data_IF_266773160295
#
_entry.id   IF_266773160295
#
_cell.length_a   1.000
_cell.length_b   1.000
_cell.length_c   1.000
_cell.angle_alpha   90.00
_cell.angle_beta   90.00
_cell.angle_gamma   90.00
#
_symmetry.space_group_name_H-M   'P 1'
#
loop_
_entity.id
_entity.type
_entity.pdbx_description
1 polymer ?
#
# COMPACT_ATOMS: atom_id res chain seq x y z
N UNK A 1 7.13 -10.14 -20.61
CA UNK A 1 8.67 -10.53 -19.83
C UNK A 1 8.42 -11.74 -19.45
N UNK A 2 7.27 -12.66 -19.87
CA UNK A 2 7.00 -13.91 -19.65
C UNK A 2 6.47 -14.07 -18.31
N UNK A 3 6.04 -12.98 -17.50
CA UNK A 3 5.55 -13.69 -15.87
C UNK A 3 4.44 -14.24 -15.88
N UNK A 4 4.35 -15.51 -15.39
CA UNK A 4 2.35 -16.35 -14.98
C UNK A 4 1.78 -15.48 -14.28
N UNK A 5 0.87 -14.88 -14.49
CA UNK A 5 0.03 -14.58 -12.99
C UNK A 5 -1.24 -15.29 -12.98
N UNK A 6 -1.37 -15.88 -11.35
CA UNK A 6 -2.62 -16.70 -11.30
C UNK A 6 -3.13 -15.81 -10.33
N UNK A 7 -4.24 -15.06 -10.69
CA UNK A 7 -5.63 -14.68 -9.66
C UNK A 7 -6.13 -15.50 -9.34
N UNK A 8 -7.13 -14.87 -7.91
CA UNK A 8 -7.29 -15.51 -7.08
C UNK A 8 -6.83 -16.88 -6.12
N UNK A 9 -5.29 -16.91 -6.21
CA UNK A 9 -4.62 -17.86 -5.73
C UNK A 9 -3.99 -17.74 -4.75
N UNK A 10 -4.69 -17.66 -3.39
CA UNK A 10 -4.54 -17.21 -1.98
C UNK A 10 -3.17 -18.07 -1.40
N UNK A 11 -2.19 -18.11 -1.20
CA UNK A 11 -1.22 -18.68 -0.44
C UNK A 11 -1.68 -19.10 0.91
N UNK A 12 -1.44 -20.00 1.20
CA UNK A 12 -1.73 -20.70 2.55
C UNK A 12 -0.68 -21.05 3.48
N UNK A 13 0.31 -21.98 2.66
CA UNK A 13 1.47 -22.41 3.53
C UNK A 13 2.63 -22.24 2.37
N UNK A 14 3.36 -22.07 3.25
CA UNK A 14 5.25 -22.31 2.44
C UNK A 14 6.09 -23.40 3.35
N UNK A 15 6.44 -24.30 2.81
CA UNK A 15 7.12 -25.21 3.40
C UNK A 15 9.06 -25.47 2.39
N UNK A 16 9.47 -25.45 3.10
CA UNK A 16 11.24 -25.71 2.77
C UNK A 16 11.36 -27.22 3.10
N UNK A 17 11.88 -27.92 2.07
CA UNK A 17 11.95 -28.67 1.63
C UNK A 17 13.57 -29.11 0.92
N UNK A 18 14.38 -29.12 1.95
CA UNK A 18 16.03 -29.24 1.53
C UNK A 18 16.55 -28.03 0.66
N UNK A 19 16.34 -27.40 -0.55
CA UNK A 19 16.80 -26.76 -1.32
C UNK A 19 15.92 -26.04 -2.19
N UNK A 20 14.27 -26.54 -1.81
CA UNK A 20 13.15 -25.65 -2.56
C UNK A 20 12.13 -25.67 -1.64
N UNK A 21 11.63 -24.81 -1.51
CA UNK A 21 9.87 -24.46 -1.32
C UNK A 21 8.65 -25.08 -2.27
N UNK A 22 8.19 -25.72 -1.39
CA UNK A 22 6.82 -25.80 -1.63
C UNK A 22 5.51 -24.91 -1.29
N UNK A 23 5.10 -24.51 -2.13
CA UNK A 23 4.05 -23.64 -2.25
C UNK A 23 2.56 -23.87 -2.55
N UNK A 24 1.74 -23.89 -1.46
CA UNK A 24 0.67 -23.81 -1.41
C UNK A 24 -0.53 -22.78 -1.51
N UNK A 25 -0.76 -22.63 -2.75
CA UNK A 25 -2.06 -22.35 -3.29
C UNK A 25 -3.53 -22.93 -3.50
N UNK A 26 -4.47 -22.34 -2.92
CA UNK A 26 -5.91 -23.20 -3.62
C UNK A 26 -5.85 -24.73 -3.15
N UNK A 27 -4.95 -25.12 -2.60
CA UNK A 27 -4.92 -26.65 -2.45
C UNK A 27 -4.04 -27.01 -4.02
N UNK A 28 -3.34 -26.65 -4.46
CA UNK A 28 -2.25 -26.62 -5.34
C UNK A 28 -0.89 -26.52 -5.27
N UNK A 29 -0.10 -27.63 -5.23
CA UNK A 29 1.48 -27.34 -4.70
C UNK A 29 1.89 -26.69 -6.30
N UNK A 30 3.00 -25.91 -5.66
CA UNK A 30 3.83 -24.86 -6.04
C UNK A 30 5.39 -25.51 -5.89
N UNK A 31 5.93 -26.46 -6.88
CA UNK A 31 8.12 -25.87 -6.46
C UNK A 31 8.58 -25.01 -6.97
N UNK A 32 8.82 -24.25 -6.04
CA UNK A 32 9.58 -23.00 -6.63
C UNK A 32 11.63 -23.31 -5.72
N UNK A 33 12.41 -22.15 -6.51
CA UNK A 33 14.16 -22.47 -5.44
C UNK A 33 14.20 -21.20 -5.19
N UNK A 34 12.98 -20.17 -5.38
CA UNK A 34 13.02 -19.15 -4.61
C UNK A 34 11.39 -18.36 -4.39
N UNK A 35 11.34 -17.45 -3.29
CA UNK A 35 10.18 -17.29 -3.23
C UNK A 35 10.75 -15.27 -3.07
N UNK A 36 9.61 -14.66 -3.62
CA UNK A 36 9.66 -13.09 -3.34
C UNK A 36 8.50 -12.79 -2.43
N UNK A 37 8.75 -12.31 -1.19
CA UNK A 37 7.29 -11.52 -0.73
C UNK A 37 7.12 -10.06 -0.88
N UNK A 38 6.43 -9.74 -2.04
CA UNK A 38 5.69 -9.03 -2.46
C UNK A 38 4.32 -7.95 -2.13
N UNK A 39 3.70 -8.75 -0.99
CA UNK A 39 1.97 -8.45 -0.67
C UNK A 39 2.30 -7.41 0.29
N UNK A 40 3.02 -6.54 0.36
CA UNK A 40 2.95 -5.34 0.79
C UNK A 40 2.37 -5.43 2.48
N UNK A 41 1.20 -4.51 2.53
CA UNK A 41 0.19 -4.53 3.63
C UNK A 41 -0.42 -5.69 3.84
N UNK A 42 -0.50 -7.12 2.87
CA UNK A 42 -1.25 -7.70 2.64
C UNK A 42 -0.50 -9.09 2.99
N UNK A 43 -0.53 -9.56 4.29
CA UNK A 43 0.34 -11.04 4.60
C UNK A 43 -0.01 -11.36 6.03
N UNK A 44 0.31 -12.68 5.65
CA UNK A 44 -0.26 -13.98 6.84
C UNK A 44 0.85 -13.73 7.71
N UNK A 45 0.25 -13.74 9.07
CA UNK A 45 1.69 -13.91 10.29
C UNK A 45 2.00 -15.15 10.40
N UNK A 46 1.53 -15.81 9.57
CA UNK A 46 2.09 -17.50 9.46
C UNK A 46 3.06 -18.26 8.74
N UNK A 47 3.06 -17.58 7.19
CA UNK A 47 3.72 -17.34 6.41
C UNK A 47 4.97 -16.43 6.55
N UNK A 48 4.99 -15.42 7.26
CA UNK A 48 6.59 -15.00 7.12
C UNK A 48 6.17 -14.41 8.84
N UNK A 49 6.84 -15.58 10.11
CA UNK A 49 7.19 -15.03 11.49
C UNK A 49 8.04 -13.61 11.30
N UNK A 50 8.85 -13.65 10.54
CA UNK A 50 9.77 -12.62 10.95
C UNK A 50 9.05 -10.82 10.28
N UNK A 51 7.97 -11.25 10.14
CA UNK A 51 7.28 -9.61 9.37
C UNK A 51 6.26 -9.28 10.36
N UNK A 52 6.29 -10.24 11.44
CA UNK A 52 4.60 -9.75 13.02
C UNK A 52 5.32 -8.36 13.55
N UNK A 53 4.54 -7.83 13.71
CA UNK A 53 4.97 -6.60 14.03
C UNK A 53 5.69 -5.78 13.67
N UNK A 54 5.91 -5.76 12.54
CA UNK A 54 7.19 -4.82 11.46
C UNK A 54 6.00 -4.06 10.69
N UNK A 55 4.78 -4.07 10.43
CA UNK A 55 4.02 -3.42 9.69
C UNK A 55 2.36 -3.46 10.26
N UNK A 56 2.39 -1.96 9.86
CA UNK A 56 1.00 -1.43 10.65
C UNK A 56 -0.09 -1.39 9.16
N UNK A 57 -0.83 -2.43 8.82
CA UNK A 57 -1.76 -2.35 7.75
C UNK A 57 -2.70 -0.65 8.06
N UNK A 58 -2.71 0.41 7.59
CA UNK A 58 -3.29 1.53 7.40
C UNK A 58 -4.47 1.80 6.45
N UNK A 59 -5.71 1.85 6.22
CA UNK A 59 -6.89 2.06 5.53
C UNK A 59 -6.99 3.39 5.09
N UNK A 60 -6.41 3.30 3.56
CA UNK A 60 -6.41 5.00 3.15
C UNK A 60 -8.33 4.82 2.12
N UNK A 61 -8.74 5.57 2.20
CA UNK A 61 -10.29 5.85 1.92
C UNK A 61 -9.98 6.66 0.39
N UNK A 62 -10.40 6.79 -0.70
CA UNK A 62 -10.90 7.83 -1.52
C UNK A 62 -12.15 7.62 -2.23
N UNK A 63 -12.76 8.78 -2.10
CA UNK A 63 -14.19 9.82 -2.80
C UNK A 63 -13.87 9.77 -4.04
N UNK A 64 -14.42 9.70 -5.29
CA UNK A 64 -14.43 10.61 -6.83
C UNK A 64 -15.86 10.74 -6.46
N UNK A 65 -15.65 12.02 -7.28
CA UNK A 65 -16.80 13.19 -7.90
C UNK A 65 -17.62 12.53 -8.89
N UNK A 66 -18.98 13.07 -9.34
CA UNK A 66 -19.02 13.01 -10.68
C UNK A 66 -18.27 14.11 -11.33
N UNK A 67 -18.09 13.99 -13.00
CA UNK A 67 -17.62 15.48 -13.16
C UNK A 67 -17.94 16.42 -12.94
N UNK A 68 -16.73 17.38 -12.17
CA UNK A 68 -17.70 18.95 -12.28
C UNK A 68 -17.68 19.87 -13.14
N UNK A 69 -18.54 20.27 -13.64
CA UNK A 69 -18.57 21.58 -14.73
C UNK A 69 -17.57 22.13 -14.37
N UNK A 70 -17.48 23.43 -15.59
CA UNK A 70 -16.66 24.60 -15.81
C UNK A 70 -16.51 25.46 -14.37
N UNK A 71 -17.60 25.71 -14.16
CA UNK A 71 -18.06 27.08 -13.20
C UNK A 71 -17.93 26.44 -11.91
N UNK A 72 -18.17 25.14 -11.37
CA UNK A 72 -17.62 24.66 -10.21
C UNK A 72 -16.23 24.69 -10.41
N UNK A 73 -15.52 24.31 -11.21
CA UNK A 73 -13.64 23.89 -11.07
C UNK A 73 -13.42 25.41 -10.74
N UNK A 74 -13.79 26.46 -11.55
CA UNK A 74 -13.39 27.92 -11.24
C UNK A 74 -13.83 28.96 -10.12
N UNK A 75 -15.14 27.99 -9.45
CA UNK A 75 -15.35 28.66 -8.44
C UNK A 75 -14.33 28.42 -7.18
N UNK A 76 -13.28 27.53 -7.12
CA UNK A 76 -12.43 26.99 -6.09
C UNK A 76 -11.06 27.49 -6.69
N UNK A 77 -11.27 28.06 -8.12
CA UNK A 77 -9.38 28.50 -9.08
C UNK A 77 -8.74 26.98 -9.28
N UNK A 78 -9.39 25.77 -9.13
CA UNK A 78 -8.48 24.33 -9.48
C UNK A 78 -8.18 24.16 -10.75
N UNK A 79 -6.57 25.03 -10.73
CA UNK A 79 -6.36 25.38 -12.25
C UNK A 79 -4.88 24.19 -12.93
N UNK A 80 -4.97 22.81 -11.66
CA UNK A 80 -4.15 22.19 -11.73
C UNK A 80 -4.69 20.66 -11.56
N UNK A 81 -3.90 19.78 -12.39
CA UNK A 81 -4.29 18.17 -12.64
C UNK A 81 -3.35 17.32 -11.61
N UNK A 82 -2.48 18.18 -11.17
CA UNK A 82 -1.13 17.95 -9.82
C UNK A 82 -1.90 17.30 -8.71
N UNK A 83 -1.31 16.22 -8.06
CA UNK A 83 -1.99 15.60 -6.90
C UNK A 83 -1.41 16.65 -5.41
N UNK A 84 -2.28 17.21 -4.69
CA UNK A 84 -2.11 18.03 -3.78
C UNK A 84 -2.18 17.34 -2.69
N UNK A 85 -1.12 17.84 -1.22
CA UNK A 85 -1.28 17.14 -0.21
C UNK A 85 -1.55 17.69 1.25
N UNK A 86 -2.18 17.95 1.51
CA UNK A 86 -1.87 18.73 2.76
C UNK A 86 -1.08 18.86 3.99
N UNK A 87 -0.75 19.23 4.98
CA UNK A 87 0.04 19.10 6.02
C UNK A 87 -0.29 18.78 7.34
N UNK A 88 -1.40 18.05 7.33
CA UNK A 88 -2.20 17.56 8.40
C UNK A 88 -1.71 15.71 8.77
N UNK A 89 -1.45 15.81 9.94
CA UNK A 89 -0.98 14.05 10.27
C UNK A 89 -1.95 13.43 9.64
N UNK A 90 -3.32 13.35 9.48
CA UNK A 90 -4.05 12.66 8.93
C UNK A 90 -4.68 13.39 7.77
N UNK A 91 -3.19 13.19 7.00
CA UNK A 91 -3.89 13.85 5.34
C UNK A 91 -4.54 14.03 4.84
N UNK A 92 -5.31 14.93 4.09
CA UNK A 92 -6.07 14.87 2.76
C UNK A 92 -5.03 15.04 1.78
N UNK A 93 -5.69 14.41 0.54
CA UNK A 93 -4.74 14.07 -0.73
C UNK A 93 -5.67 14.51 -1.88
N UNK A 94 -5.97 15.18 -2.81
CA UNK A 94 -6.35 15.34 -3.40
C UNK A 94 -6.34 15.93 -4.90
N UNK A 95 -6.74 15.77 -6.00
CA UNK A 95 -6.69 16.33 -7.21
C UNK A 95 -7.88 16.17 -8.34
N UNK A 96 -7.74 17.28 -9.43
CA UNK A 96 -8.66 17.11 -10.64
C UNK A 96 -8.09 16.34 -11.50
N UNK A 97 -9.07 15.46 -12.12
CA UNK A 97 -8.76 13.94 -12.78
C UNK A 97 -9.07 14.89 -14.35
N UNK A 98 -7.80 14.50 -15.51
CA UNK A 98 -8.61 14.74 -16.87
C UNK A 98 -9.82 14.65 -17.76
N UNK A 99 -10.53 13.85 -16.70
CA UNK A 99 -11.87 13.66 -17.24
C UNK A 99 -12.99 14.97 -16.32
N UNK A 100 -12.12 15.58 -15.19
CA UNK A 100 -12.71 16.60 -14.72
C UNK A 100 -13.46 16.20 -13.35
N UNK A 101 -13.22 14.90 -12.97
CA UNK A 101 -13.51 14.15 -11.83
C UNK A 101 -12.60 14.79 -10.81
N UNK A 102 -13.25 14.92 -9.56
CA UNK A 102 -12.33 15.26 -8.06
C UNK A 102 -12.03 13.98 -7.27
N UNK A 103 -11.07 13.55 -7.23
CA UNK A 103 -10.59 12.78 -6.16
C UNK A 103 -10.02 13.57 -5.03
N UNK A 104 -10.48 12.44 -3.80
CA UNK A 104 -10.48 12.88 -2.27
C UNK A 104 -10.00 11.88 -1.81
N UNK A 105 -9.10 11.76 -0.93
CA UNK A 105 -8.41 10.66 -0.50
C UNK A 105 -7.98 11.36 0.92
N UNK A 106 -8.14 10.14 2.03
CA UNK A 106 -7.75 10.16 3.74
C UNK A 106 -7.21 9.22 4.24
N UNK A 107 -6.16 9.07 4.81
CA UNK A 107 -5.86 8.17 5.65
C UNK A 107 -6.53 8.10 7.30
N UNK A 108 -6.58 6.68 7.74
CA UNK A 108 -6.88 6.64 9.27
C UNK A 108 -8.32 6.08 9.60
N UNK A 109 -8.22 5.34 9.14
CA UNK A 109 -9.68 4.35 9.26
C UNK A 109 -8.57 2.63 9.47
N UNK A 110 -9.09 1.82 10.77
CA UNK A 110 -8.18 0.82 11.04
C UNK A 110 -9.28 -0.28 11.42
N UNK A 111 -10.51 0.10 11.12
CA UNK A 111 -11.67 -1.09 11.39
C UNK A 111 -12.05 -1.45 9.96
N UNK A 112 -11.92 -2.29 9.02
CA UNK A 112 -11.90 -2.89 7.51
C UNK A 112 -13.18 -2.96 7.41
N UNK A 113 -14.25 -3.15 8.36
CA UNK A 113 -15.26 -3.53 8.06
C UNK A 113 -16.02 -2.59 6.94
N UNK A 114 -17.25 -3.38 6.36
CA UNK A 114 -18.23 -3.08 5.12
C UNK A 114 -19.19 -1.48 5.86
N UNK A 115 -19.32 -1.96 6.80
CA UNK A 115 -20.13 -0.61 7.75
C UNK A 115 -19.28 0.63 8.30
N UNK A 116 -18.28 -0.33 8.52
CA UNK A 116 -17.18 1.44 8.75
C UNK A 116 -16.49 2.15 7.60
N UNK A 117 -16.93 1.44 6.10
CA UNK A 117 -16.27 1.87 5.29
C UNK A 117 -17.60 2.69 4.77
N UNK A 118 -18.78 2.84 4.96
CA UNK A 118 -20.33 3.35 4.03
C UNK A 118 -19.96 4.81 5.46
N UNK A 119 -19.76 4.88 6.38
CA UNK A 119 -19.64 5.23 7.75
C UNK A 119 -18.19 6.74 7.33
N UNK A 120 -17.32 5.57 6.82
CA UNK A 120 -16.44 6.77 6.21
C UNK A 120 -16.39 7.63 5.20
N UNK A 121 -16.85 6.73 4.15
CA UNK A 121 -17.04 7.87 2.66
C UNK A 121 -18.06 8.72 2.78
N UNK A 122 -19.30 9.02 3.89
CA UNK A 122 -19.98 10.24 4.14
C UNK A 122 -19.24 11.11 4.93
N UNK A 123 -18.43 10.57 5.81
CA UNK A 123 -17.22 11.48 6.43
C UNK A 123 -16.64 12.41 5.88
N UNK A 124 -16.15 11.53 4.82
CA UNK A 124 -15.19 12.12 3.74
C UNK A 124 -15.87 12.92 2.99
N UNK A 125 -16.84 12.65 2.01
CA UNK A 125 -18.02 13.63 1.69
C UNK A 125 -17.86 14.99 2.00
N UNK A 126 -18.23 14.36 3.70
CA UNK A 126 -18.91 15.83 4.50
C UNK A 126 -17.10 16.71 4.78
N UNK A 127 -15.99 16.17 4.68
CA UNK A 127 -14.72 16.72 5.20
C UNK A 127 -14.13 17.69 3.44
N UNK A 128 -14.49 16.54 2.33
CA UNK A 128 -14.25 17.26 1.24
C UNK A 128 -15.55 18.53 0.83
N UNK A 129 -16.50 18.30 1.27
CA UNK A 129 -17.75 19.82 1.36
C UNK A 129 -17.30 20.99 2.09
N UNK A 130 -16.51 20.62 3.44
CA UNK A 130 -16.24 21.67 3.93
C UNK A 130 -14.85 22.39 3.90
N UNK A 131 -13.94 21.66 3.26
CA UNK A 131 -13.10 22.09 2.14
C UNK A 131 -13.18 22.65 0.97
N UNK A 132 -14.02 22.52 0.46
CA UNK A 132 -14.32 22.92 -1.05
C UNK A 132 -15.96 23.43 -0.64
N UNK A 133 -16.14 24.49 -0.26
CA UNK A 133 -17.94 24.60 0.55
C UNK A 133 -18.69 25.26 -1.47
N UNK A 134 -18.47 25.59 -2.10
CA UNK A 134 -18.60 25.81 -3.14
C UNK A 134 -19.57 24.13 -4.06
N UNK A 135 -18.85 23.27 -4.12
CA UNK A 135 -19.14 21.85 -4.20
C UNK A 135 -19.90 21.08 -3.40
N UNK A 136 -21.08 21.83 -2.13
CA UNK A 136 -21.84 21.69 -1.39
C UNK A 136 -22.72 20.22 -2.29
N UNK A 137 -23.11 20.56 -3.75
CA UNK A 137 -23.93 19.89 -3.99
C UNK A 137 -23.42 18.86 -4.62
N UNK A 138 -22.53 18.76 -4.91
CA UNK A 138 -21.14 17.70 -5.90
C UNK A 138 -21.67 16.64 -5.36
N UNK A 139 -21.94 15.37 -6.03
CA UNK A 139 -22.29 14.06 -5.70
C UNK A 139 -20.86 13.68 -5.78
N UNK A 140 -20.94 12.06 -5.48
CA UNK A 140 -19.89 11.25 -4.83
C UNK A 140 -19.98 10.03 -5.92
N UNK A 141 -19.85 9.74 -7.04
CA UNK A 141 -19.96 8.20 -8.02
C UNK A 141 -19.02 6.80 -7.39
N UNK A 142 -17.68 7.26 -6.69
CA UNK A 142 -17.26 6.50 -6.36
C UNK A 142 -16.34 6.61 -5.21
N UNK A 143 -16.65 5.36 -4.61
CA UNK A 143 -15.50 5.19 -2.99
C UNK A 143 -15.20 3.93 -3.23
N UNK A 144 -13.68 3.80 -2.48
CA UNK A 144 -12.67 2.30 -2.52
C UNK A 144 -12.03 2.75 -1.37
N UNK A 145 -10.88 1.73 -1.05
CA UNK A 145 -10.39 1.80 0.25
C UNK A 145 -8.93 0.67 0.17
N UNK A 146 -8.11 0.66 0.56
CA UNK A 146 -6.56 -0.02 0.14
C UNK A 146 -5.81 0.05 1.41
N UNK A 147 -5.03 -0.94 1.45
CA UNK A 147 -4.02 -1.12 2.23
C UNK A 147 -2.39 0.04 2.40
N UNK A 148 -2.52 0.67 3.38
CA UNK A 148 -1.36 0.82 2.97
C UNK A 148 -0.24 0.10 3.96
N UNK A 149 0.75 0.31 3.96
CA UNK A 149 2.25 -0.17 4.83
C UNK A 149 2.74 0.41 5.17
N UNK A 150 2.34 0.64 6.51
CA UNK A 150 3.49 1.54 7.49
C UNK A 150 4.16 0.83 8.35
N UNK A 151 5.54 1.09 7.93
CA UNK A 151 6.46 1.03 9.23
C UNK A 151 7.18 1.55 9.79
N UNK A 152 8.48 1.42 10.96
CA UNK A 152 8.91 2.13 11.91
C UNK A 152 10.56 2.99 11.35
N UNK A 153 10.44 2.44 9.76
CA UNK A 153 11.19 2.96 8.98
C UNK A 153 10.59 4.47 8.76
N UNK A 154 9.97 4.38 7.77
CA UNK A 154 8.89 5.54 6.96
C UNK A 154 9.37 5.04 5.61
N UNK A 155 10.23 4.26 5.46
CA UNK A 155 10.73 4.30 3.81
C UNK A 155 10.63 2.71 3.53
N UNK A 156 10.40 2.12 2.30
CA UNK A 156 10.54 1.13 1.70
C UNK A 156 11.48 0.19 2.68
N UNK A 157 11.27 -0.85 2.54
CA UNK A 157 12.32 -2.24 3.32
C UNK A 157 12.51 -3.59 2.22
N UNK A 158 13.58 -3.41 1.75
CA UNK A 158 14.04 -4.35 0.51
C UNK A 158 15.37 -4.90 1.27
N UNK A 159 15.07 -6.87 0.73
CA UNK A 159 16.41 -7.49 1.57
C UNK A 159 15.97 -8.99 0.96
N UNK A 160 16.80 -9.83 1.94
CA UNK A 160 16.14 -11.45 2.00
C UNK A 160 15.67 -11.34 3.54
N UNK A 161 14.94 -12.52 4.02
CA UNK A 161 14.55 -13.20 5.65
C UNK A 161 15.68 -14.46 5.52
N UNK A 162 15.69 -15.17 4.81
CA UNK A 162 16.84 -16.49 4.55
C UNK A 162 17.46 -16.19 3.11
N UNK A 163 18.54 -17.22 2.50
CA UNK A 163 19.12 -17.79 1.51
C UNK A 163 18.25 -16.96 0.40
N UNK A 164 16.93 -17.57 -0.09
CA UNK A 164 16.15 -18.08 -1.12
C UNK A 164 14.83 -16.97 -0.64
N UNK A 165 14.30 -16.48 0.40
CA UNK A 165 13.35 -15.95 0.82
C UNK A 165 13.59 -14.21 0.77
N UNK A 166 13.00 -13.23 -0.35
CA UNK A 166 13.87 -12.18 -0.47
C UNK A 166 11.89 -11.27 -0.26
N UNK A 167 12.42 -10.18 -0.30
CA UNK A 167 11.20 -9.00 0.28
C UNK A 167 11.03 -7.75 -0.13
N UNK A 168 10.07 -7.17 -0.38
CA UNK A 168 9.91 -5.07 -0.39
C UNK A 168 8.86 -5.66 -0.25
N UNK A 169 8.63 -4.54 0.68
CA UNK A 169 7.19 -3.84 0.96
C UNK A 169 7.44 -2.48 1.94
N UNK A 170 6.29 -1.96 2.59
CA UNK A 170 6.25 -0.53 3.28
C UNK A 170 6.46 0.57 2.48
N UNK A 171 6.20 0.59 1.36
CA UNK A 171 6.10 1.92 0.47
C UNK A 171 5.37 3.00 0.93
N UNK A 172 5.02 2.90 1.99
CA UNK A 172 4.24 4.50 2.67
C UNK A 172 3.38 5.50 2.02
N UNK A 173 2.71 4.52 1.37
CA UNK A 173 1.45 5.53 0.15
C UNK A 173 2.13 5.99 -0.82
N UNK A 174 3.36 5.71 -1.12
CA UNK A 174 4.23 5.94 -2.13
C UNK A 174 4.84 4.87 -3.10
N UNK A 175 3.91 3.36 -3.22
CA UNK A 175 4.21 2.14 -3.95
C UNK A 175 3.86 2.70 -5.50
N UNK A 176 3.44 3.13 -5.98
CA UNK A 176 3.16 3.80 -7.24
C UNK A 176 4.62 4.19 -8.03
N UNK A 177 5.14 4.25 -7.33
CA UNK A 177 6.97 4.60 -7.80
C UNK A 177 7.73 4.39 -6.85
N UNK A 178 7.86 3.78 -5.69
CA UNK A 178 9.13 3.48 -5.51
C UNK A 178 8.69 1.55 -5.37
N UNK A 179 7.36 1.08 -5.65
CA UNK A 179 7.59 -0.42 -5.87
C UNK A 179 8.33 -0.92 -7.00
N UNK A 180 7.96 -0.24 -8.42
CA UNK A 180 8.80 -1.13 -9.43
C UNK A 180 10.36 -0.94 -9.37
N UNK A 181 10.53 0.69 -8.58
CA UNK A 181 11.86 0.48 -8.48
C UNK A 181 12.48 -0.24 -7.40
N UNK A 182 12.09 -0.62 -6.41
CA UNK A 182 11.96 -2.02 -5.70
C UNK A 182 12.19 -3.34 -6.00
N UNK A 183 11.18 -3.47 -6.99
CA UNK A 183 11.28 -4.90 -7.53
C UNK A 183 12.46 -4.87 -8.87
N UNK A 184 12.86 -4.03 -9.01
CA UNK A 184 14.27 -3.73 -9.98
C UNK A 184 15.57 -3.96 -9.03
N UNK A 185 15.48 -3.34 -7.81
CA UNK A 185 16.65 -3.63 -7.41
C UNK A 185 16.63 -5.32 -6.64
N UNK A 186 15.48 -5.74 -6.56
CA UNK A 186 15.50 -6.92 -5.84
C UNK A 186 15.69 -7.81 -6.52
N UNK A 187 15.56 -7.60 -7.86
CA UNK A 187 15.26 -8.18 -9.06
C UNK A 187 17.02 -8.71 -9.17
N UNK A 188 17.84 -7.34 -9.25
CA UNK A 188 19.33 -7.36 -9.29
C UNK A 188 20.35 -8.49 -8.18
N UNK A 189 19.32 -8.50 -7.24
CA UNK A 189 19.91 -9.21 -5.97
C UNK A 189 19.85 -10.71 -5.93
N UNK A 190 18.65 -10.83 -6.98
CA UNK A 190 18.27 -12.23 -7.11
C UNK A 190 18.88 -12.88 -8.54
N UNK A 191 19.66 -11.77 -8.93
CA UNK A 191 20.15 -12.91 -9.95
C UNK A 191 21.60 -12.38 -10.06
N UNK A 192 21.82 -11.93 -8.80
CA UNK A 192 23.63 -11.79 -8.95
C UNK A 192 24.03 -12.56 -7.85
N UNK A 193 24.75 -13.94 -8.59
CA UNK A 193 24.59 -14.74 -7.77
C UNK A 193 25.81 -14.67 -6.62
N UNK A 194 26.60 -13.44 -6.80
CA UNK A 194 27.81 -13.01 -6.30
C UNK A 194 27.80 -12.21 -5.80
N UNK A 195 26.62 -11.21 -5.30
CA UNK A 195 26.65 -9.82 -4.52
C UNK A 195 25.69 -10.26 -3.51
N UNK A 196 26.44 -10.78 -2.16
CA UNK A 196 25.92 -10.46 -1.04
C UNK A 196 25.01 -9.43 -0.35
N UNK A 197 25.27 -8.15 -1.36
CA UNK A 197 24.54 -6.74 -0.71
C UNK A 197 24.15 -6.17 -1.80
N UNK A 198 22.88 -5.82 -1.86
CA UNK A 198 21.88 -4.46 -2.24
C UNK A 198 22.87 -3.48 -2.44
N UNK A 199 23.38 -2.65 -3.71
CA UNK A 199 23.87 -1.59 -4.12
C UNK A 199 22.85 -0.69 -3.94
N UNK A 200 22.28 -0.67 -3.11
CA UNK A 200 21.11 0.78 -2.64
C UNK A 200 21.82 1.25 -1.35
N UNK A 201 21.01 2.74 -0.78
CA UNK A 201 21.18 3.13 0.42
C UNK A 201 20.67 2.16 1.56
N UNK A 202 21.59 1.94 2.56
CA UNK A 202 20.86 1.51 4.08
C UNK A 202 20.02 1.72 4.45
N UNK A 203 19.33 2.92 4.39
CA UNK A 203 17.81 3.38 4.76
C UNK A 203 16.77 2.76 4.49
N UNK A 204 17.38 1.88 3.08
CA UNK A 204 16.04 0.95 2.24
C UNK A 204 16.48 -0.93 2.88
N UNK A 205 17.83 -0.91 3.22
CA UNK A 205 18.08 -2.26 3.44
C UNK A 205 17.59 -2.81 4.52
N UNK A 206 16.86 -4.32 4.79
CA UNK A 206 16.64 -5.21 6.30
C UNK A 206 15.30 -4.33 6.31
N UNK A 207 15.17 -5.38 7.65
CA UNK A 207 13.94 -5.37 8.50
C UNK A 207 13.48 -3.78 8.99
N UNK A 208 12.60 -2.82 9.66
CA UNK A 208 12.31 -2.16 9.84
C UNK A 208 12.01 -2.78 11.23
N UNK A 209 12.18 -1.90 12.52
CA UNK A 209 11.85 -2.28 14.20
C UNK A 209 10.32 -2.92 14.21
N UNK A 210 10.12 -3.73 15.28
CA UNK A 210 9.22 -4.17 15.43
C UNK A 210 8.50 -2.79 16.30
N UNK A 211 7.41 -2.50 15.87
CA UNK A 211 6.04 -2.13 16.90
C UNK A 211 6.02 -2.40 18.39
N UNK A 212 6.14 -1.25 19.16
CA UNK A 212 6.46 -1.77 20.66
C UNK A 212 4.79 -1.95 20.67
N UNK A 213 4.74 -2.92 21.65
CA UNK A 213 2.82 -3.08 22.01
C UNK A 213 2.41 -3.18 21.35
N UNK A 214 1.87 -4.47 20.29
CA UNK A 214 1.90 -4.58 18.89
C UNK A 214 -0.40 -3.97 19.36
N UNK A 215 -0.26 -4.54 20.37
CA UNK A 215 -2.37 -3.72 21.08
C UNK A 215 -2.52 -2.54 20.88
N UNK A 216 -1.14 -1.67 21.02
CA UNK A 216 -1.01 -0.48 20.80
C UNK A 216 -0.69 0.18 19.31
N UNK A 217 -0.65 -0.23 18.49
CA UNK A 217 -0.70 -0.06 17.29
C UNK A 217 -1.25 1.23 16.90
N UNK A 218 -2.55 1.49 17.38
CA UNK A 218 -3.59 2.35 16.85
C UNK A 218 -2.75 4.03 17.49
N UNK A 219 -2.10 3.95 18.07
CA UNK A 219 -1.71 5.66 18.62
C UNK A 219 -0.42 6.25 17.79
N UNK A 220 -0.11 5.08 16.63
CA UNK A 220 1.28 5.65 16.16
C UNK A 220 0.98 5.96 14.86
N UNK A 221 -0.67 6.36 14.49
CA UNK A 221 -1.22 6.86 13.90
C UNK A 221 -1.79 8.29 13.58
#
# INVERSE_FOLDING_TARGET
AGVKIYQKSKVTKIEKNLEKFNVIANGYHITSNKIVMATNGFYKDDLFPDLNDRILPVISNIIITRPLTKDEIKSHNFVTHNPILNVRNLLYYYRLLKDNRFLFGARGDLIGSEQSSLIKSKKMEKQMKNVFPNWKNVEIDFHWRGLVAVTTKFTPSIGKLDDEIYYSFGYQANGVNTAPWSGNELAKLIVSSNSKELNISKFYQGLPKKFPFPFLRLLYL
#
